data_IF_204069593298
#
_entry.id   IF_204069593298
#
_cell.length_a   1.000
_cell.length_b   1.000
_cell.length_c   1.000
_cell.angle_alpha   90.00
_cell.angle_beta   90.00
_cell.angle_gamma   90.00
#
_symmetry.space_group_name_H-M   'P 1'
#
loop_
_entity.id
_entity.type
_entity.pdbx_description
1 polymer ?
#
# COMPACT_ATOMS: atom_id res chain seq x y z
N UNK A 1 28.99 1.86 25.50
CA UNK A 1 28.40 1.11 24.11
C UNK A 1 27.01 1.11 23.39
N UNK A 2 26.93 2.96 22.44
CA UNK A 2 25.39 2.28 22.18
C UNK A 2 25.50 1.17 21.53
N UNK A 3 24.39 0.41 21.47
CA UNK A 3 23.78 -0.81 20.97
C UNK A 3 23.54 -0.26 19.63
N UNK A 4 23.96 -0.25 18.35
CA UNK A 4 23.11 0.26 16.80
C UNK A 4 22.42 -0.82 16.84
N UNK A 5 21.27 0.09 16.90
CA UNK A 5 20.32 -0.72 15.96
C UNK A 5 20.42 -1.01 15.03
N UNK A 6 20.48 -2.32 14.30
CA UNK A 6 20.73 -2.55 13.51
C UNK A 6 19.59 -2.74 12.68
N UNK A 7 19.40 -1.37 11.49
CA UNK A 7 18.41 -1.01 10.70
C UNK A 7 18.37 -2.14 9.84
N UNK A 8 17.41 -3.07 10.06
CA UNK A 8 17.03 -3.96 8.48
C UNK A 8 17.31 -3.21 7.59
N UNK A 9 18.01 -3.77 6.67
CA UNK A 9 17.83 -3.22 4.98
C UNK A 9 16.65 -3.64 4.34
N UNK A 10 15.23 -3.45 4.95
CA UNK A 10 13.73 -3.78 4.41
C UNK A 10 13.39 -2.86 3.14
N UNK A 11 13.95 -1.90 2.83
CA UNK A 11 14.04 -0.49 1.39
C UNK A 11 15.22 -1.14 0.67
N UNK A 12 15.72 -2.43 0.65
CA UNK A 12 17.01 -2.24 -0.35
C UNK A 12 16.94 -4.01 -1.04
N UNK A 13 17.47 -4.13 -2.34
CA UNK A 13 17.27 -4.68 -2.92
C UNK A 13 17.69 -6.05 -2.68
N UNK A 14 19.13 -6.32 -1.89
CA UNK A 14 20.08 -6.57 -1.54
C UNK A 14 19.72 -7.34 -0.63
N UNK A 15 18.55 -7.03 0.14
CA UNK A 15 17.79 -7.60 1.84
C UNK A 15 16.85 -8.80 1.12
N UNK A 16 16.04 -8.49 -0.31
CA UNK A 16 15.18 -9.18 -0.53
C UNK A 16 15.98 -10.34 -1.34
N UNK A 17 16.71 -9.89 -2.11
CA UNK A 17 17.29 -10.93 -2.74
C UNK A 17 17.71 -12.11 -2.71
N UNK A 18 18.86 -11.74 -1.27
CA UNK A 18 18.79 -12.71 -0.40
C UNK A 18 17.91 -13.98 0.85
N UNK A 19 17.40 -12.47 1.03
CA UNK A 19 16.01 -13.74 1.70
C UNK A 19 15.09 -14.64 0.67
N UNK A 20 15.22 -14.17 -0.48
CA UNK A 20 14.11 -14.92 -1.77
C UNK A 20 14.73 -16.08 -2.49
N UNK A 21 16.64 -15.87 -1.94
CA UNK A 21 17.41 -17.22 -2.68
C UNK A 21 17.44 -18.20 -1.98
N UNK A 22 17.59 -17.62 -0.22
CA UNK A 22 17.97 -18.72 0.54
C UNK A 22 16.84 -19.37 1.16
N UNK A 23 15.62 -18.94 1.19
CA UNK A 23 14.14 -19.13 1.79
C UNK A 23 12.92 -19.68 0.42
N UNK A 24 13.10 -21.34 0.45
CA UNK A 24 12.51 -21.63 -0.49
C UNK A 24 11.07 -21.93 -0.16
N UNK A 25 9.90 -20.89 -0.18
CA UNK A 25 8.71 -21.40 0.03
C UNK A 25 7.21 -20.31 -0.18
N UNK A 26 6.16 -20.87 -0.03
CA UNK A 26 5.36 -19.35 -0.15
C UNK A 26 5.31 -19.08 1.42
N UNK A 27 5.63 -17.44 1.40
CA UNK A 27 4.99 -16.70 2.60
C UNK A 27 4.60 -15.76 2.93
N UNK A 28 3.61 -15.55 3.30
CA UNK A 28 2.47 -14.11 3.47
C UNK A 28 3.17 -13.75 4.88
N UNK A 29 3.76 -12.63 4.71
CA UNK A 29 4.09 -11.60 5.63
C UNK A 29 3.03 -10.98 6.38
N UNK A 30 1.57 -10.87 5.75
CA UNK A 30 0.38 -10.03 6.09
C UNK A 30 -0.74 -11.16 5.98
N UNK A 31 -1.88 -10.57 5.76
CA UNK A 31 -3.01 -11.52 5.05
C UNK A 31 -2.60 -12.27 3.83
N UNK A 32 -3.29 -13.89 3.92
CA UNK A 32 -3.83 -14.56 2.73
C UNK A 32 -4.66 -13.66 1.65
N UNK A 33 -4.46 -13.41 0.61
CA UNK A 33 -5.35 -12.86 -0.44
C UNK A 33 -6.92 -13.09 -0.11
N UNK A 34 -7.63 -14.72 0.22
CA UNK A 34 -8.40 -15.22 0.42
C UNK A 34 -9.42 -14.07 1.68
N UNK A 35 -8.64 -13.90 2.56
CA UNK A 35 -9.43 -13.36 4.02
C UNK A 35 -9.04 -11.90 3.72
N UNK A 36 -8.74 -11.51 2.35
CA UNK A 36 -8.88 -9.80 2.21
C UNK A 36 -9.81 -9.90 0.76
N UNK A 37 -9.90 -10.57 0.13
CA UNK A 37 -10.58 -10.73 -1.11
C UNK A 37 -12.57 -10.10 -0.73
N UNK A 38 -13.20 -10.62 0.36
CA UNK A 38 -14.36 -9.68 0.47
C UNK A 38 -14.23 -8.33 0.40
N UNK A 39 -13.30 -7.90 1.42
CA UNK A 39 -13.10 -6.06 1.40
C UNK A 39 -12.27 -5.68 -0.20
N UNK A 40 -11.66 -6.17 -0.82
CA UNK A 40 -11.21 -6.01 -2.24
C UNK A 40 -12.20 -6.09 -2.91
N UNK A 41 -13.02 -6.83 -3.33
CA UNK A 41 -14.01 -7.35 -3.97
C UNK A 41 -15.39 -6.29 -4.07
N UNK A 42 -15.45 -5.41 -2.44
CA UNK A 42 -16.00 -3.98 -1.82
C UNK A 42 -15.54 -3.13 -2.86
N UNK A 43 -14.37 -2.82 -3.53
CA UNK A 43 -13.92 -1.51 -3.39
C UNK A 43 -13.26 -1.73 -5.27
N UNK A 44 -12.87 -2.88 -5.36
CA UNK A 44 -12.26 -2.86 -7.12
C UNK A 44 -12.96 -3.99 -7.80
N UNK A 45 -13.80 -3.44 -8.96
CA UNK A 45 -14.26 -4.26 -10.01
C UNK A 45 -12.79 -5.38 -10.70
N UNK A 46 -13.33 -6.73 -11.37
CA UNK A 46 -12.71 -7.69 -11.74
C UNK A 46 -12.19 -7.44 -13.05
N UNK A 47 -12.58 -6.79 -13.67
CA UNK A 47 -12.04 -6.02 -15.08
C UNK A 47 -11.22 -4.40 -14.72
N UNK A 48 -11.26 -4.10 -13.51
CA UNK A 48 -9.89 -3.01 -13.31
C UNK A 48 -8.96 -3.81 -13.75
N UNK A 49 -7.46 -3.23 -14.18
CA UNK A 49 -6.16 -2.92 -14.00
C UNK A 49 -6.09 -2.67 -12.70
N UNK A 50 -5.31 -3.25 -12.35
CA UNK A 50 -4.27 -3.58 -10.74
C UNK A 50 -3.23 -3.33 -10.59
N UNK A 51 -2.56 -2.66 -9.94
CA UNK A 51 -1.42 -2.92 -9.29
C UNK A 51 -0.95 -3.23 -8.26
N UNK A 52 -0.40 -4.64 -7.87
CA UNK A 52 0.28 -5.33 -6.45
C UNK A 52 1.42 -5.01 -6.42
N UNK A 53 1.72 -3.98 -5.18
CA UNK A 53 2.91 -3.65 -4.61
C UNK A 53 2.98 -5.16 -3.48
N UNK A 54 3.92 -5.81 -3.65
CA UNK A 54 4.20 -7.53 -3.42
C UNK A 54 2.67 -8.11 -3.57
N UNK A 55 2.54 -9.37 -3.84
CA UNK A 55 2.02 -10.85 -4.14
C UNK A 55 0.92 -10.67 -4.34
N UNK A 56 -0.23 -11.38 -4.95
CA UNK A 56 -1.40 -11.21 -5.13
C UNK A 56 -1.74 -12.30 -6.22
N UNK A 57 -1.23 -12.94 -6.63
CA UNK A 57 -1.96 -14.05 -7.43
C UNK A 57 -3.22 -14.80 -6.81
N UNK A 58 -3.78 -15.01 -5.79
CA UNK A 58 -5.23 -15.32 -5.54
C UNK A 58 -6.13 -14.25 -6.43
N UNK A 59 -6.24 -13.52 -7.10
CA UNK A 59 -6.53 -12.37 -7.00
C UNK A 59 -7.26 -13.16 -8.58
N UNK A 60 -6.31 -13.74 -9.48
CA UNK A 60 -6.59 -14.13 -10.67
C UNK A 60 -7.88 -15.51 -10.64
N UNK A 61 -7.36 -16.39 -9.69
CA UNK A 61 -8.53 -17.58 -9.36
C UNK A 61 -9.71 -16.85 -9.09
N UNK A 62 -10.01 -16.01 -8.52
CA UNK A 62 -11.04 -15.18 -8.23
C UNK A 62 -11.67 -14.16 -8.96
N UNK A 63 -11.14 -13.80 -10.34
CA UNK A 63 -11.29 -13.66 -11.71
C UNK A 63 -10.86 -12.37 -11.92
N UNK A 64 -10.08 -11.44 -11.07
CA UNK A 64 -9.46 -10.12 -11.82
C UNK A 64 -8.42 -10.39 -13.09
N UNK A 65 -8.78 -9.90 -14.26
CA UNK A 65 -7.99 -10.12 -14.91
C UNK A 65 -6.89 -9.28 -16.17
N UNK A 66 -6.38 -8.19 -15.06
CA UNK A 66 -5.54 -7.66 -15.09
C UNK A 66 -4.77 -7.38 -13.87
N UNK A 67 -3.64 -8.08 -13.31
CA UNK A 67 -3.12 -7.85 -12.16
C UNK A 67 -1.63 -7.67 -12.52
N UNK A 68 -0.70 -6.72 -11.89
CA UNK A 68 0.40 -6.39 -12.29
C UNK A 68 0.97 -6.36 -10.95
N UNK A 69 1.63 -7.16 -10.63
CA UNK A 69 3.03 -7.00 -9.59
C UNK A 69 4.06 -6.56 -10.05
N UNK A 70 4.30 -6.03 -9.28
CA UNK A 70 6.35 -5.50 -8.64
C UNK A 70 6.75 -5.50 -7.71
N UNK A 71 7.92 -5.96 -7.59
CA UNK A 71 8.75 -6.39 -6.39
C UNK A 71 10.41 -5.52 -6.69
N UNK A 72 10.81 -5.46 -5.72
CA UNK A 72 12.38 -4.71 -6.37
C UNK A 72 13.47 -5.69 -6.43
N UNK A 73 13.14 -6.80 -6.26
CA UNK A 73 13.89 -8.08 -5.96
C UNK A 73 13.80 -8.48 -7.29
N UNK A 74 14.64 -9.47 -8.43
CA UNK A 74 14.68 -9.42 -9.36
C UNK A 74 14.88 -11.47 -9.18
N UNK A 75 15.46 -11.42 -8.59
CA UNK A 75 15.15 -13.00 -7.88
C UNK A 75 13.55 -13.54 -7.51
N UNK A 76 13.07 -13.66 -6.91
CA UNK A 76 11.87 -13.54 -6.66
C UNK A 76 10.69 -13.45 -8.21
N UNK A 77 11.15 -11.94 -8.72
CA UNK A 77 10.04 -11.94 -10.50
C UNK A 77 10.35 -12.75 -11.10
N UNK A 78 11.70 -13.12 -11.22
CA UNK A 78 12.28 -14.16 -12.45
C UNK A 78 11.42 -15.67 -11.98
N UNK A 79 11.33 -15.97 -10.52
CA UNK A 79 10.84 -16.81 -10.01
C UNK A 79 9.18 -17.11 -10.44
N UNK A 80 8.65 -15.94 -9.94
CA UNK A 80 7.16 -15.75 -10.48
C UNK A 80 6.53 -15.47 -11.98
N UNK A 81 7.39 -15.15 -12.77
CA UNK A 81 7.31 -15.03 -13.89
C UNK A 81 7.44 -16.20 -14.69
N UNK A 82 8.74 -17.31 -13.92
CA UNK A 82 8.40 -18.97 -14.22
C UNK A 82 7.67 -19.45 -14.26
N UNK A 83 6.58 -19.38 -12.84
CA UNK A 83 5.64 -20.08 -11.89
C UNK A 83 4.32 -20.10 -13.08
N UNK A 84 3.89 -18.71 -13.51
CA UNK A 84 3.25 -18.53 -13.71
C UNK A 84 3.17 -18.02 -15.16
N UNK A 85 3.81 -18.36 -15.88
CA UNK A 85 3.86 -17.76 -17.36
C UNK A 85 2.88 -18.42 -17.90
N UNK A 86 2.06 -19.45 -17.82
CA UNK A 86 0.81 -19.70 -18.54
C UNK A 86 -0.18 -18.93 -18.03
N UNK A 87 -0.44 -18.02 -17.03
CA UNK A 87 -1.50 -16.84 -16.80
C UNK A 87 -1.49 -15.76 -17.69
N UNK A 88 -1.84 -15.19 -18.75
CA UNK A 88 -1.08 -14.12 -19.05
C UNK A 88 -2.27 -12.79 -18.62
N UNK A 89 -2.99 -13.05 -17.29
CA UNK A 89 -3.77 -12.12 -16.58
C UNK A 89 -3.05 -11.81 -15.17
N UNK A 90 -1.61 -12.18 -14.97
CA UNK A 90 -1.10 -12.03 -14.20
C UNK A 90 0.71 -11.53 -14.56
N UNK A 91 0.63 -10.45 -14.56
CA UNK A 91 2.13 -10.03 -15.05
C UNK A 91 3.15 -9.85 -13.85
N UNK A 92 4.13 -9.91 -13.97
CA UNK A 92 5.42 -9.22 -12.74
C UNK A 92 6.72 -8.48 -13.70
N UNK A 93 6.93 -7.63 -12.83
CA UNK A 93 7.92 -6.95 -13.28
C UNK A 93 8.14 -6.07 -12.08
N UNK A 94 10.01 -5.94 -12.79
CA UNK A 94 11.01 -5.87 -11.36
C UNK A 94 10.87 -4.16 -11.28
N UNK A 95 10.01 -3.60 -10.57
CA UNK A 95 10.54 -2.26 -10.25
C UNK A 95 10.70 -1.74 -8.70
N UNK A 96 11.02 -0.44 -8.66
CA UNK A 96 11.28 0.19 -7.26
C UNK A 96 10.18 0.86 -6.82
N UNK A 97 9.26 0.87 -6.13
CA UNK A 97 7.97 1.62 -5.83
C UNK A 97 7.66 3.37 -5.57
N UNK A 98 9.28 3.47 -5.37
CA UNK A 98 9.45 5.00 -5.05
C UNK A 98 9.75 5.47 -6.68
N UNK A 99 9.95 4.52 -8.11
CA UNK A 99 10.05 5.28 -9.53
C UNK A 99 9.40 4.63 -10.29
N UNK A 100 8.09 4.77 -10.63
CA UNK A 100 7.20 3.46 -11.38
C UNK A 100 7.16 4.43 -12.38
N UNK A 101 8.25 5.10 -13.03
CA UNK A 101 8.28 6.16 -14.08
C UNK A 101 7.64 5.04 -15.87
N UNK A 102 8.10 3.85 -15.05
CA UNK A 102 7.71 2.92 -16.66
C UNK A 102 6.54 3.49 -17.04
N UNK A 103 4.84 3.26 -15.75
CA UNK A 103 4.08 3.02 -15.94
C UNK A 103 3.45 4.76 -15.63
N UNK A 104 2.16 4.95 -17.11
CA UNK A 104 1.76 5.96 -17.31
C UNK A 104 1.08 6.29 -15.93
N UNK A 105 0.74 7.63 -15.67
CA UNK A 105 -0.10 8.52 -14.98
C UNK A 105 -1.26 8.47 -15.57
N UNK A 106 -2.15 7.61 -13.81
CA UNK A 106 -3.61 7.37 -14.30
C UNK A 106 -4.08 6.10 -15.28
N UNK A 107 -3.20 5.35 -14.78
CA UNK A 107 -3.35 3.97 -15.48
C UNK A 107 -3.70 2.78 -14.80
N UNK A 108 -4.00 3.07 -13.73
CA UNK A 108 -4.34 2.24 -12.54
C UNK A 108 -5.58 2.26 -11.80
N UNK A 109 -6.65 1.86 -11.93
CA UNK A 109 -7.85 1.70 -10.79
C UNK A 109 -7.62 1.80 -9.69
N UNK A 110 -6.90 0.67 -9.24
CA UNK A 110 -6.21 0.33 -7.53
C UNK A 110 -5.30 -0.34 -7.58
N UNK A 111 -4.47 0.39 -6.17
CA UNK A 111 -2.55 -0.04 -6.22
C UNK A 111 -3.24 -1.35 -4.65
N UNK A 112 -3.00 -2.82 -4.46
CA UNK A 112 -2.24 -2.90 -2.90
C UNK A 112 -1.48 -2.85 -3.10
N UNK A 113 -0.52 -2.35 -1.68
CA UNK A 113 0.38 -2.53 -1.22
C UNK A 113 0.15 -3.27 0.42
N UNK A 114 0.75 -4.60 0.37
CA UNK A 114 0.66 -5.69 1.60
C UNK A 114 2.09 -5.55 2.23
N UNK A 115 2.52 -4.61 2.84
CA UNK A 115 3.51 -4.23 3.81
C UNK A 115 4.97 -3.74 3.44
N UNK A 116 4.79 -3.28 1.60
CA UNK A 116 5.85 -2.20 0.91
C UNK A 116 6.18 -1.24 1.86
N UNK A 117 5.38 -0.76 2.01
CA UNK A 117 5.19 0.84 2.92
C UNK A 117 5.80 0.94 4.18
N UNK A 118 5.63 -0.51 4.54
CA UNK A 118 5.96 -0.87 6.11
C UNK A 118 7.59 -1.39 5.66
N UNK A 119 8.40 -1.87 5.03
CA UNK A 119 9.55 -2.25 5.00
C UNK A 119 10.19 -0.79 4.38
N UNK A 120 9.61 0.25 3.50
CA UNK A 120 10.05 1.32 3.69
C UNK A 120 10.60 2.28 4.89
N UNK A 121 9.32 2.34 5.43
CA UNK A 121 9.51 2.83 6.55
C UNK A 121 10.62 2.15 7.61
N UNK A 122 11.06 1.15 7.52
CA UNK A 122 11.78 0.68 8.48
C UNK A 122 13.18 0.68 7.98
N UNK A 123 13.74 1.48 7.18
CA UNK A 123 14.62 1.86 5.89
C UNK A 123 15.51 2.86 6.93
N UNK A 124 16.46 3.07 6.31
CA UNK A 124 16.85 4.57 6.27
C UNK A 124 16.29 5.67 5.21
N UNK A 125 16.23 6.90 5.52
CA UNK A 125 15.49 8.12 4.91
C UNK A 125 13.79 6.97 4.77
N UNK A 126 13.57 6.51 5.24
CA UNK A 126 12.23 6.15 5.80
C UNK A 126 10.76 7.06 5.22
N UNK A 127 10.95 8.33 5.73
CA UNK A 127 9.89 9.14 5.26
C UNK A 127 10.04 9.95 4.18
N UNK A 128 11.10 9.89 3.47
CA UNK A 128 11.19 10.61 2.34
C UNK A 128 10.72 8.85 1.28
N UNK A 129 11.69 8.55 1.85
CA UNK A 129 11.07 7.18 0.94
C UNK A 129 9.82 6.87 0.22
N UNK A 130 9.06 6.68 1.74
CA UNK A 130 7.39 6.79 2.05
C UNK A 130 6.95 7.64 0.88
N UNK A 131 7.28 9.23 1.25
CA UNK A 131 6.82 9.75 0.78
C UNK A 131 6.71 9.55 -1.56
N UNK A 132 7.75 9.40 -1.64
CA UNK A 132 7.89 9.31 -3.16
C UNK A 132 7.15 7.94 -3.84
N UNK A 133 7.08 7.03 -2.29
CA UNK A 133 6.05 6.04 -3.40
C UNK A 133 4.67 6.52 -3.00
N UNK A 134 4.53 7.03 -2.29
CA UNK A 134 2.87 7.51 -1.95
C UNK A 134 2.95 9.03 -2.95
N UNK A 135 3.73 9.32 -3.77
CA UNK A 135 3.48 10.26 -4.90
C UNK A 135 3.32 9.70 -6.20
N UNK A 136 4.29 8.29 -5.82
CA UNK A 136 4.20 7.57 -7.49
C UNK A 136 2.61 6.65 -7.11
N UNK A 137 2.84 5.86 -6.25
CA UNK A 137 0.80 5.60 -6.20
C UNK A 137 -0.18 6.36 -6.40
N UNK A 138 -0.18 8.10 -5.98
CA UNK A 138 -0.86 8.78 -6.52
C UNK A 138 -1.08 9.07 -7.98
N UNK A 139 0.50 8.73 -8.55
CA UNK A 139 -0.04 9.45 -9.82
C UNK A 139 -0.55 8.21 -10.56
N UNK A 140 0.33 7.04 -10.54
CA UNK A 140 -0.47 6.02 -11.66
C UNK A 140 -1.45 5.65 -11.41
N UNK A 141 -2.74 5.94 -10.18
CA UNK A 141 -4.02 5.60 -9.75
C UNK A 141 -4.73 6.80 -10.74
N UNK A 142 -5.85 5.80 -11.05
CA UNK A 142 -7.17 6.87 -11.75
C UNK A 142 -7.54 8.07 -11.03
N UNK A 143 -8.20 8.70 -11.25
CA UNK A 143 -9.29 9.44 -10.75
C UNK A 143 -10.77 8.40 -10.71
N UNK A 144 -10.95 8.72 -9.35
CA UNK A 144 -11.40 7.74 -7.80
C UNK A 144 -11.02 6.59 -7.69
N UNK A 145 -9.83 6.27 -8.24
CA UNK A 145 -8.72 5.01 -7.83
C UNK A 145 -8.78 4.83 -5.97
N UNK A 146 -8.55 3.73 -5.99
CA UNK A 146 -8.13 3.43 -4.70
C UNK A 146 -6.91 2.68 -4.17
N UNK A 147 -6.12 3.29 -3.53
CA UNK A 147 -5.07 2.80 -2.83
C UNK A 147 -5.29 1.73 -1.72
N UNK A 148 -4.96 0.46 -1.54
CA UNK A 148 -5.38 -0.54 -0.40
C UNK A 148 -4.24 -0.89 0.25
N UNK A 149 -3.85 -0.21 1.79
CA UNK A 149 -3.18 -0.54 2.00
C UNK A 149 -2.87 -1.37 3.48
N UNK A 150 -2.44 -2.76 3.11
CA UNK A 150 -2.11 -3.55 4.37
C UNK A 150 -1.23 -3.56 5.14
N UNK A 151 -1.16 -3.13 6.05
CA UNK A 151 -0.34 -2.84 7.09
C UNK A 151 -0.51 -2.87 8.94
N UNK A 152 0.73 -2.98 9.69
CA UNK A 152 0.78 -3.10 11.14
C UNK A 152 0.70 -1.75 11.65
N UNK A 153 0.89 -0.39 10.84
CA UNK A 153 0.91 0.68 11.33
C UNK A 153 -0.67 1.24 11.61
N UNK A 154 -0.33 1.67 13.25
CA UNK A 154 -1.49 2.15 13.71
C UNK A 154 -2.19 3.30 13.19
N UNK A 155 -2.92 3.56 13.43
CA UNK A 155 -4.05 4.98 12.59
C UNK A 155 -2.83 5.98 13.29
N UNK A 156 -2.38 6.16 14.40
CA UNK A 156 -1.72 7.55 14.75
C UNK A 156 -0.30 8.07 13.88
N UNK A 157 0.06 6.66 13.65
CA UNK A 157 1.18 6.63 12.49
C UNK A 157 1.05 6.76 11.71
N UNK A 158 -0.08 6.30 10.75
CA UNK A 158 -0.55 5.55 9.47
C UNK A 158 -1.24 7.08 8.58
N UNK A 159 -2.20 7.60 9.40
CA UNK A 159 -2.54 8.51 9.19
C UNK A 159 -1.99 9.91 8.72
N UNK A 160 -1.22 10.34 9.35
CA UNK A 160 -0.32 11.35 9.53
C UNK A 160 0.39 11.42 8.14
N UNK A 161 0.78 10.55 7.32
CA UNK A 161 1.43 9.94 6.37
C UNK A 161 0.53 10.16 4.96
N UNK A 162 -0.80 9.34 5.59
CA UNK A 162 -1.36 9.36 4.27
C UNK A 162 -2.24 10.30 3.85
N UNK A 163 -2.50 10.89 5.02
CA UNK A 163 -3.53 12.57 4.61
C UNK A 163 -2.63 13.66 3.83
N UNK A 164 -1.45 13.16 4.11
CA UNK A 164 -0.51 14.03 2.80
C UNK A 164 -0.70 13.74 1.47
N UNK A 165 -1.67 13.08 1.09
CA UNK A 165 -1.28 12.72 -0.18
C UNK A 165 -2.87 11.89 -0.42
N UNK A 166 -3.80 11.54 0.76
CA UNK A 166 -5.03 11.53 0.40
C UNK A 166 -5.87 11.60 1.52
N UNK A 167 -7.46 12.35 0.95
CA UNK A 167 -7.93 13.26 1.86
C UNK A 167 -9.11 12.43 1.88
N UNK A 168 -9.54 11.35 1.46
CA UNK A 168 -10.60 10.43 1.54
C UNK A 168 -10.22 8.67 1.80
N UNK A 169 -10.36 8.68 3.30
CA UNK A 169 -9.68 7.52 4.08
C UNK A 169 -10.52 6.69 4.72
N UNK A 170 -11.09 5.59 4.49
CA UNK A 170 -11.38 4.73 5.41
C UNK A 170 -10.54 3.48 5.94
N UNK A 171 -10.86 3.00 7.19
CA UNK A 171 -9.96 2.03 7.74
C UNK A 171 -11.24 1.25 8.46
N UNK A 172 -10.67 0.32 7.48
CA UNK A 172 -10.97 -1.51 7.81
C UNK A 172 -9.72 -1.92 8.97
N UNK A 173 -10.66 -2.94 9.71
CA UNK A 173 -9.37 -3.81 10.39
C UNK A 173 -9.43 -5.03 10.40
N UNK A 174 -8.62 -6.39 10.25
CA UNK A 174 -9.01 -7.56 10.71
C UNK A 174 -8.19 -8.37 11.46
N UNK A 175 -8.28 -9.32 12.22
CA UNK A 175 -7.90 -9.96 13.70
C UNK A 175 -6.31 -10.95 12.29
N UNK A 176 -5.19 -10.53 13.01
CA UNK A 176 -3.61 -11.45 12.30
C UNK A 176 -3.84 -13.12 12.41
N UNK A 177 -4.31 -13.54 13.59
CA UNK A 177 -4.85 -14.99 13.53
C UNK A 177 -6.55 -15.94 13.12
N UNK A 178 -7.26 -15.93 12.15
CA UNK A 178 -7.87 -16.51 11.90
C UNK A 178 -7.78 -17.62 12.59
N UNK A 179 -7.89 -18.30 14.12
CA UNK A 179 -7.53 -19.40 14.50
C UNK A 179 -9.25 -20.16 14.00
N UNK A 180 -8.76 -21.28 12.96
CA UNK A 180 -9.85 -22.13 12.55
C UNK A 180 -11.09 -22.63 13.43
N UNK A 181 -10.70 -22.08 14.90
CA UNK A 181 -11.57 -22.83 16.09
C UNK A 181 -11.96 -21.49 16.99
N UNK A 182 -12.11 -20.45 16.20
CA UNK A 182 -12.81 -19.36 17.20
C UNK A 182 -14.39 -19.65 17.30
N UNK A 183 -15.23 -20.00 17.77
CA UNK A 183 -16.64 -20.60 18.34
C UNK A 183 -17.03 -18.86 18.56
N UNK A 184 -15.79 -18.34 18.73
CA UNK A 184 -16.67 -16.13 19.10
C UNK A 184 -17.12 -15.89 17.47
N UNK A 185 -18.53 -15.27 17.01
CA UNK A 185 -18.04 -14.02 16.33
C UNK A 185 -16.82 -13.12 16.07
N UNK A 186 -16.41 -13.00 14.63
CA UNK A 186 -15.47 -12.13 14.31
C UNK A 186 -16.21 -10.39 15.28
N UNK A 187 -14.70 -9.90 16.29
CA UNK A 187 -14.88 -8.79 17.00
C UNK A 187 -15.00 -7.87 15.87
N UNK A 188 -14.25 -7.69 14.58
CA UNK A 188 -14.61 -6.40 13.61
C UNK A 188 -15.49 -6.94 12.71
N UNK A 189 -15.85 -6.63 11.94
CA UNK A 189 -16.70 -6.93 10.80
C UNK A 189 -15.54 -6.07 9.79
N UNK A 190 -15.26 -6.92 9.09
CA UNK A 190 -14.07 -6.45 8.16
C UNK A 190 -14.78 -5.28 6.86
N UNK A 191 -16.16 -5.31 6.23
CA UNK A 191 -16.49 -4.81 4.93
C UNK A 191 -17.44 -3.40 5.81
N UNK A 192 -17.52 -3.08 7.51
CA UNK A 192 -17.63 -1.98 7.69
C UNK A 192 -16.15 -1.03 8.17
N UNK A 193 -15.99 -0.28 7.56
CA UNK A 193 -15.37 0.85 8.22
C UNK A 193 -15.29 1.27 9.40
N UNK A 194 -14.44 1.72 10.05
CA UNK A 194 -13.66 1.81 11.75
C UNK A 194 -13.92 3.21 12.05
N UNK A 195 -15.11 3.63 12.22
CA UNK A 195 -15.08 5.54 12.43
C UNK A 195 -14.13 5.99 12.89
N UNK A 196 -13.40 7.14 12.62
CA UNK A 196 -12.92 7.68 12.72
C UNK A 196 -12.72 9.21 12.68
N UNK A 197 -13.37 10.66 13.45
CA UNK A 197 -13.61 11.55 13.11
C UNK A 197 -12.73 12.55 13.12
N UNK A 198 -11.48 12.52 12.54
CA UNK A 198 -10.35 12.70 12.05
C UNK A 198 -9.62 12.59 13.38
N UNK A 199 -10.13 12.79 15.05
CA UNK A 199 -9.30 12.22 15.83
C UNK A 199 -8.78 11.03 16.07
N UNK A 200 -7.40 10.69 16.28
CA UNK A 200 -7.50 9.32 16.65
C UNK A 200 -7.28 8.44 17.90
N UNK A 201 -7.62 9.74 18.79
CA UNK A 201 -7.77 9.01 20.09
C UNK A 201 -9.46 8.50 20.38
N UNK A 202 -10.24 8.48 19.92
CA UNK A 202 -11.36 7.48 20.06
C UNK A 202 -10.87 5.92 19.44
N UNK A 203 -10.28 6.19 18.94
CA UNK A 203 -9.62 4.59 17.39
C UNK A 203 -8.97 3.97 18.58
N UNK A 204 -7.84 4.57 19.30
CA UNK A 204 -7.40 3.93 20.44
C UNK A 204 -8.50 3.22 21.96
N UNK A 205 -9.12 3.86 22.11
CA UNK A 205 -10.06 3.68 23.10
C UNK A 205 -10.90 2.49 22.46
N UNK A 206 -11.66 2.36 21.67
CA UNK A 206 -11.82 1.26 20.93
C UNK A 206 -11.46 0.28 20.38
N UNK A 207 -9.73 0.41 19.77
CA UNK A 207 -9.37 -0.78 19.26
C UNK A 207 -8.66 -1.79 20.44
N UNK A 208 -8.16 -1.13 21.91
CA UNK A 208 -7.57 -1.43 23.18
C UNK A 208 -6.42 -0.94 22.62
N UNK A 209 -4.99 -1.10 23.99
CA UNK A 209 -3.78 -1.33 23.47
C UNK A 209 -3.35 -2.36 22.94
N UNK A 210 -2.16 -2.16 22.15
CA UNK A 210 -1.60 -3.29 21.17
C UNK A 210 -2.89 -4.29 20.64
N UNK A 211 -3.58 -3.93 19.74
CA UNK A 211 -4.50 -5.12 19.23
C UNK A 211 -4.24 -5.56 18.20
N UNK A 212 -4.27 -7.41 18.23
CA UNK A 212 -3.61 -8.65 17.49
C UNK A 212 -4.18 -8.41 16.31
N UNK A 213 -4.40 -6.63 15.22
CA UNK A 213 -5.15 -7.15 14.26
C UNK A 213 -3.78 -6.46 12.80
N UNK A 214 -4.69 -6.27 11.70
CA UNK A 214 -3.76 -5.34 10.83
C UNK A 214 -4.69 -4.48 10.15
N UNK A 215 -4.21 -3.14 9.84
CA UNK A 215 -4.86 -1.86 9.50
C UNK A 215 -5.46 -2.73 8.11
N UNK A 216 -6.40 -1.92 7.43
CA UNK A 216 -6.25 -1.82 6.23
C UNK A 216 -6.98 -0.65 5.83
N UNK A 217 -5.93 0.07 5.22
CA UNK A 217 -6.87 1.98 4.59
C UNK A 217 -7.22 1.86 3.31
N UNK A 218 -8.03 2.00 3.09
CA UNK A 218 -8.97 2.66 2.00
C UNK A 218 -8.76 3.99 1.66
N UNK A 219 -7.61 4.60 0.72
CA UNK A 219 -7.56 5.74 0.21
C UNK A 219 -8.13 5.79 -0.80
N UNK A 220 -9.02 6.73 -1.35
CA UNK A 220 -9.60 6.91 -2.78
C UNK A 220 -8.93 8.47 -3.34
N UNK A 221 -8.29 8.22 -4.93
CA UNK A 221 -7.76 9.45 -4.90
C UNK A 221 -8.57 10.60 -5.78
N UNK A 222 -8.73 11.59 -4.92
CA UNK A 222 -9.38 12.86 -4.80
C UNK A 222 -8.59 13.86 -5.85
N UNK A 223 -9.60 14.44 -6.71
CA UNK A 223 -9.33 15.09 -8.05
C UNK A 223 -8.89 16.84 -6.88
N UNK A 224 -9.12 16.89 -6.30
CA UNK A 224 -9.27 18.43 -5.15
C UNK A 224 -7.97 18.88 -4.74
N UNK A 225 -6.93 18.00 -4.72
CA UNK A 225 -5.60 17.89 -4.13
C UNK A 225 -4.68 18.95 -5.45
N UNK A 226 -5.24 18.32 -6.63
CA UNK A 226 -4.19 19.07 -7.75
C UNK A 226 -4.55 20.22 -7.59
N UNK A 227 -6.55 20.67 -8.10
CA UNK A 227 -6.61 22.31 -7.84
C UNK A 227 -5.92 22.96 -6.71
N UNK A 228 -6.00 22.66 -4.91
CA UNK A 228 -4.96 23.25 -4.61
C UNK A 228 -3.67 23.21 -4.75
N UNK A 229 -2.95 21.96 -4.99
CA UNK A 229 -1.36 22.02 -5.57
C UNK A 229 -0.65 23.66 -6.49
N UNK A 230 -1.73 23.59 -7.62
CA UNK A 230 -1.84 24.33 -8.51
C UNK A 230 -2.02 25.63 -7.85
N UNK A 231 -3.15 26.10 -7.83
CA UNK A 231 -3.57 27.45 -6.99
C UNK A 231 -2.79 27.99 -6.25
N UNK A 232 -1.60 27.11 -5.14
CA UNK A 232 -0.49 27.62 -4.36
C UNK A 232 0.74 27.61 -5.05
N UNK A 233 1.10 26.73 -6.39
CA UNK A 233 2.25 26.74 -7.37
C UNK A 233 1.79 28.30 -7.89
N UNK A 234 0.91 28.81 -8.22
CA UNK A 234 0.48 30.17 -8.92
C UNK A 234 0.68 31.52 -8.09
N UNK A 235 0.72 31.25 -6.64
CA UNK A 235 0.92 32.26 -5.73
C UNK A 235 2.40 32.79 -5.27
N UNK A 236 3.01 31.92 -5.61
CA UNK A 236 4.43 31.81 -5.60
C UNK A 236 4.85 32.71 -7.04
N UNK A 237 4.45 32.81 -7.53
CA UNK A 237 5.20 33.51 -8.81
C UNK A 237 4.83 34.76 -9.10
N UNK A 238 3.95 35.20 -8.47
CA UNK A 238 3.45 36.66 -8.37
C UNK A 238 4.11 37.66 -7.89
N UNK A 239 5.62 37.15 -6.94
CA UNK A 239 6.02 37.73 -6.20
C UNK A 239 7.62 38.72 -6.44
N UNK A 240 7.92 38.15 -7.72
CA UNK A 240 9.03 39.27 -8.08
C UNK A 240 8.73 39.90 -9.42
N UNK A 241 7.98 40.61 -9.27
CA UNK A 241 8.04 41.97 -10.46
C UNK A 241 7.43 43.12 -9.78
N UNK A 242 8.30 43.71 -8.86
CA UNK A 242 8.30 45.30 -8.33
C UNK A 242 9.58 46.14 -9.02
N UNK A 243 9.41 46.84 -9.32
CA UNK A 243 10.42 47.93 -10.22
C UNK A 243 11.31 48.73 -9.32
N UNK A 244 12.85 48.25 -9.72
CA UNK A 244 13.54 49.91 -9.53
C UNK A 244 13.91 50.24 -10.94
N UNK A 245 12.79 51.71 -10.88
CA UNK A 245 13.11 52.78 -11.17
C UNK A 245 13.89 53.74 -10.64
#
# INVERSE_FOLDING_TARGET
MATETCTQAYGEPSYWDNRYSNESGPFDWYQKYHSLAPLINLYVSRHHRILAVAFSEGMVDDGYEDVVNVDISSVVIEAMQKKYCNLPQLKYVRMDVRDMSEFETCSFHAVLDKGTLDSLLCGNNSRENATRMLEEVWRVLKENGVYILVTYGAPTYRLSLLKRTFSLIKLHVIDKFVLEKRTDPPKWDLLKPVPFDNDVRPLETMLGQNPDVHYIYICTKDSIQSVIAEDCSLKTDQKYDVAVE
#
